data_IF_896753693679
#
_entry.id   IF_896753693679
#
_cell.length_a   1.000
_cell.length_b   1.000
_cell.length_c   1.000
_cell.angle_alpha   90.00
_cell.angle_beta   90.00
_cell.angle_gamma   90.00
#
_symmetry.space_group_name_H-M   'P 1'
#
loop_
_entity.id
_entity.type
_entity.pdbx_description
1 polymer ?
#
# COMPACT_ATOMS: atom_id res chain seq x y z
N UNK A 1 -18.24 1.36 22.54
CA UNK A 1 -16.68 1.84 22.40
C UNK A 1 -16.92 2.83 22.10
N UNK A 2 -17.02 4.09 22.87
CA UNK A 2 -17.05 5.24 23.00
C UNK A 2 -15.74 5.87 23.44
N UNK A 3 -14.40 5.92 22.70
CA UNK A 3 -13.36 6.43 22.92
C UNK A 3 -13.10 7.79 22.19
N UNK A 4 -12.60 8.98 22.68
CA UNK A 4 -12.80 9.89 22.40
C UNK A 4 -11.81 9.64 20.81
N UNK A 5 -12.25 9.83 19.76
CA UNK A 5 -11.57 9.92 18.44
C UNK A 5 -11.10 11.58 18.54
N UNK A 6 -10.05 11.62 18.04
CA UNK A 6 -9.75 13.10 17.68
C UNK A 6 -10.88 13.13 16.51
N UNK A 7 -11.68 14.35 16.16
CA UNK A 7 -12.57 14.87 15.01
C UNK A 7 -11.58 15.16 13.88
N UNK A 8 -10.42 15.76 14.25
CA UNK A 8 -9.32 15.57 13.10
C UNK A 8 -8.73 14.63 12.40
N UNK A 9 -8.80 13.67 13.13
CA UNK A 9 -8.12 12.32 12.23
C UNK A 9 -9.34 11.34 11.54
N UNK A 10 -10.82 12.31 12.36
CA UNK A 10 -11.90 11.20 11.53
C UNK A 10 -11.85 11.71 10.46
N UNK A 11 -12.11 13.12 10.26
CA UNK A 11 -12.28 13.99 9.02
C UNK A 11 -11.44 13.94 8.06
N UNK A 12 -9.82 13.96 8.74
CA UNK A 12 -9.03 13.35 7.71
C UNK A 12 -9.29 12.03 6.52
N UNK A 13 -9.11 10.45 7.93
CA UNK A 13 -10.11 9.46 7.60
C UNK A 13 -10.69 9.38 6.37
N UNK A 14 -11.75 10.22 6.40
CA UNK A 14 -12.94 10.42 5.82
C UNK A 14 -12.58 10.43 4.22
N UNK A 15 -11.65 11.75 4.35
CA UNK A 15 -11.40 12.73 2.91
C UNK A 15 -10.21 11.39 2.21
N UNK A 16 -10.20 10.77 2.57
CA UNK A 16 -8.33 10.19 1.96
C UNK A 16 -9.36 9.50 0.83
N UNK A 17 -8.32 9.47 -0.23
CA UNK A 17 -8.86 8.74 -1.53
C UNK A 17 -8.95 7.09 -1.24
N UNK A 18 -9.49 6.23 -2.32
CA UNK A 18 -9.01 4.70 -1.95
C UNK A 18 -7.80 4.19 -2.34
N UNK A 19 -6.93 5.26 -2.94
CA UNK A 19 -5.57 5.02 -2.96
C UNK A 19 -4.65 5.10 -1.86
N UNK A 20 -5.12 5.52 -1.02
CA UNK A 20 -4.20 5.23 0.15
C UNK A 20 -4.23 3.94 1.00
N UNK A 21 -2.76 3.62 1.38
CA UNK A 21 -2.82 2.27 1.84
C UNK A 21 -4.13 1.54 2.68
N UNK A 22 -4.30 2.22 3.51
CA UNK A 22 -5.46 2.13 4.48
C UNK A 22 -6.79 1.77 4.14
N UNK A 23 -7.28 2.59 3.34
CA UNK A 23 -8.48 2.47 2.51
C UNK A 23 -8.12 1.53 1.24
N UNK A 24 -7.09 1.45 0.36
CA UNK A 24 -7.11 0.36 -0.35
C UNK A 24 -6.88 -1.46 0.00
N UNK A 25 -6.63 -1.28 1.27
CA UNK A 25 -6.14 -2.55 1.86
C UNK A 25 -7.85 -3.02 2.33
N UNK A 26 -8.29 -2.18 2.67
CA UNK A 26 -9.82 -2.31 3.33
C UNK A 26 -10.56 -2.35 2.34
N UNK A 27 -11.00 -1.98 1.13
CA UNK A 27 -11.81 -2.13 0.11
C UNK A 27 -11.66 -3.05 -0.27
N UNK A 28 -10.30 -3.68 -0.54
CA UNK A 28 -9.97 -4.63 -1.56
C UNK A 28 -9.82 -6.17 -0.30
N UNK A 29 -10.73 -5.41 1.34
CA UNK A 29 -10.32 -6.92 2.14
C UNK A 29 -10.65 -8.53 1.54
N UNK A 30 -11.59 -8.62 0.89
CA UNK A 30 -12.46 -9.68 0.37
C UNK A 30 -12.46 -9.36 -0.94
N UNK A 31 -13.12 -11.27 -1.37
CA UNK A 31 -13.64 -11.43 -3.08
C UNK A 31 -14.82 -11.56 -3.06
N UNK A 32 -15.02 -10.29 -3.03
CA UNK A 32 -16.45 -10.44 -3.17
C UNK A 32 -16.95 -9.86 -4.85
N UNK A 33 -17.95 -9.80 -5.47
CA UNK A 33 -18.48 -10.13 -7.10
C UNK A 33 -17.69 -8.46 -6.99
N UNK A 34 -18.10 -7.31 -6.38
CA UNK A 34 -17.63 -6.23 -6.86
C UNK A 34 -16.02 -6.03 -6.56
N UNK A 35 -15.23 -6.56 -5.85
CA UNK A 35 -13.76 -6.49 -5.74
C UNK A 35 -13.56 -7.32 -7.02
N UNK A 36 -13.95 -8.61 -7.65
CA UNK A 36 -13.62 -9.32 -8.36
C UNK A 36 -13.67 -8.58 -9.74
N UNK A 37 -15.16 -8.27 -9.49
CA UNK A 37 -15.33 -7.05 -11.11
C UNK A 37 -14.32 -6.08 -11.64
N UNK A 38 -13.67 -5.23 -10.41
CA UNK A 38 -12.82 -3.96 -10.55
C UNK A 38 -11.53 -4.74 -11.32
N UNK A 39 -10.54 -6.03 -10.49
CA UNK A 39 -9.73 -6.36 -10.59
C UNK A 39 -9.96 -6.77 -11.73
N UNK A 40 -10.42 -7.75 -12.12
CA UNK A 40 -10.70 -8.32 -13.55
C UNK A 40 -10.94 -7.29 -14.38
N UNK A 41 -11.66 -6.36 -14.60
CA UNK A 41 -11.47 -5.22 -15.65
C UNK A 41 -10.19 -4.83 -15.81
N UNK A 42 -9.55 -4.26 -14.51
CA UNK A 42 -8.05 -3.78 -14.75
C UNK A 42 -7.16 -5.17 -15.11
N UNK A 43 -7.23 -6.62 -14.78
CA UNK A 43 -6.21 -7.17 -15.46
C UNK A 43 -6.66 -7.65 -16.68
N UNK A 44 -7.96 -7.81 -16.94
CA UNK A 44 -8.04 -8.46 -18.82
C UNK A 44 -8.05 -7.35 -19.62
N UNK A 45 -7.74 -5.82 -19.28
CA UNK A 45 -7.77 -4.86 -20.39
C UNK A 45 -5.42 -5.13 -20.41
N UNK A 46 -4.97 -5.51 -19.43
CA UNK A 46 -2.99 -5.65 -19.71
C UNK A 46 -3.34 -7.15 -20.18
N UNK A 47 -3.79 -8.37 -19.86
CA UNK A 47 -3.93 -9.57 -20.09
C UNK A 47 -4.80 -9.90 -20.69
N UNK A 48 -4.76 -9.85 -21.91
CA UNK A 48 -5.81 -10.33 -23.12
C UNK A 48 -6.24 -12.14 -22.90
N UNK A 49 -7.40 -12.64 -22.75
CA UNK A 49 -7.69 -13.79 -22.58
C UNK A 49 -7.21 -14.68 -21.17
N UNK A 50 -7.32 -13.92 -20.19
CA UNK A 50 -6.92 -14.64 -18.83
C UNK A 50 -8.34 -14.42 -18.21
N UNK A 51 -8.63 -15.87 -17.81
CA UNK A 51 -9.71 -16.65 -16.98
C UNK A 51 -10.04 -15.79 -16.65
N UNK A 52 -10.86 -16.20 -15.53
CA UNK A 52 -11.91 -15.66 -13.83
C UNK A 52 -10.54 -15.88 -13.22
N UNK A 53 -10.60 -14.64 -12.02
CA UNK A 53 -10.07 -14.67 -10.39
C UNK A 53 -10.81 -15.72 -9.29
N UNK A 54 -9.77 -17.05 -9.13
CA UNK A 54 -10.13 -17.94 -8.10
C UNK A 54 -10.06 -18.07 -6.72
N UNK A 55 -8.92 -17.05 -6.48
CA UNK A 55 -9.13 -16.52 -5.33
C UNK A 55 -8.32 -15.57 -5.39
N UNK A 56 -8.32 -14.85 -3.87
CA UNK A 56 -7.24 -13.45 -3.80
C UNK A 56 -6.92 -13.61 -2.05
N UNK A 57 -6.19 -12.94 -1.34
CA UNK A 57 -5.62 -13.18 -0.44
C UNK A 57 -4.69 -11.52 -0.54
N UNK A 58 -5.42 -10.85 0.57
CA UNK A 58 -4.86 -9.43 1.25
C UNK A 58 -3.77 -10.01 2.03
N UNK A 59 -2.67 -9.09 2.01
CA UNK A 59 -1.50 -9.17 3.02
C UNK A 59 -1.57 -7.93 4.40
N UNK A 60 -2.48 -8.99 5.35
CA UNK A 60 -2.44 -8.23 6.45
C UNK A 60 -0.81 -7.41 6.46
N UNK A 61 -0.79 -6.00 7.38
CA UNK A 61 0.75 -5.60 8.29
C UNK A 61 0.55 -6.63 8.94
N UNK A 62 1.69 -7.43 9.08
CA UNK A 62 1.92 -8.54 10.39
C UNK A 62 3.10 -7.54 10.90
N UNK A 63 2.97 -6.89 11.62
CA UNK A 63 4.13 -6.09 12.60
C UNK A 63 5.35 -7.76 12.61
N UNK A 64 6.47 -7.85 12.35
CA UNK A 64 7.50 -8.18 12.57
C UNK A 64 8.32 -7.36 13.17
N UNK A 65 8.85 -8.22 14.17
CA UNK A 65 10.00 -7.66 15.02
C UNK A 65 11.34 -7.71 14.53
N UNK A 66 12.10 -8.20 13.27
CA UNK A 66 13.34 -8.47 13.05
C UNK A 66 12.91 -8.61 11.38
N UNK A 67 13.61 -7.36 10.40
CA UNK A 67 13.32 -6.77 9.38
C UNK A 67 12.05 -7.08 8.52
N UNK A 68 12.26 -6.03 7.04
CA UNK A 68 11.65 -5.63 6.91
C UNK A 68 10.67 -6.51 6.13
N UNK A 69 9.59 -7.09 6.17
CA UNK A 69 8.39 -8.04 5.52
C UNK A 69 8.24 -7.17 4.20
N UNK A 70 8.81 -7.83 3.02
CA UNK A 70 7.39 -7.22 1.75
C UNK A 70 6.74 -7.51 1.47
N UNK A 71 5.33 -7.01 2.06
CA UNK A 71 4.33 -7.26 1.70
C UNK A 71 3.53 -6.78 0.87
N UNK A 72 3.09 -7.03 -0.51
CA UNK A 72 2.28 -7.04 -1.73
C UNK A 72 0.82 -6.92 -0.76
N UNK A 73 0.38 -5.80 -1.78
CA UNK A 73 -1.23 -4.89 -1.09
C UNK A 73 -2.29 -6.65 -1.41
N UNK A 74 -2.57 -6.77 -2.75
CA UNK A 74 -3.38 -7.99 -2.80
C UNK A 74 -2.05 -9.00 -3.52
N UNK A 75 -2.70 -10.41 -3.78
CA UNK A 75 -2.00 -11.62 -4.33
C UNK A 75 -3.10 -12.54 -4.97
N UNK A 76 -3.65 -12.43 -6.06
CA UNK A 76 -4.39 -13.13 -6.93
C UNK A 76 -4.25 -14.23 -7.57
N UNK A 77 -5.07 -15.27 -7.39
CA UNK A 77 -4.68 -16.21 -8.13
C UNK A 77 -5.79 -16.44 -9.04
N UNK A 78 -5.78 -16.49 -10.64
CA UNK A 78 -6.41 -17.15 -11.78
C UNK A 78 -7.04 -18.49 -11.91
N UNK A 79 -7.98 -18.75 -12.61
CA UNK A 79 -8.07 -20.41 -12.52
C UNK A 79 -7.45 -20.96 -13.71
N UNK A 80 -6.77 -20.35 -14.67
CA UNK A 80 -5.62 -21.04 -15.15
C UNK A 80 -3.95 -21.15 -14.81
N UNK A 81 -4.21 -20.83 -13.35
CA UNK A 81 -3.36 -20.90 -12.31
C UNK A 81 -2.13 -19.75 -12.42
N UNK A 82 -2.45 -18.55 -13.42
CA UNK A 82 -1.67 -17.30 -13.63
C UNK A 82 -1.70 -16.66 -12.02
N UNK A 83 -0.67 -16.06 -11.45
CA UNK A 83 -0.52 -15.06 -10.38
C UNK A 83 -0.36 -14.22 -10.61
N UNK A 84 -0.96 -12.94 -10.23
CA UNK A 84 -0.99 -11.85 -9.87
C UNK A 84 -1.05 -10.70 -8.34
N UNK A 85 -0.14 -10.09 -8.49
CA UNK A 85 0.28 -9.19 -7.83
C UNK A 85 -0.63 -7.69 -7.92
N UNK A 86 -0.95 -7.07 -7.14
CA UNK A 86 -0.97 -5.86 -6.96
C UNK A 86 -1.13 -4.97 -5.80
N UNK A 87 0.05 -3.94 -6.15
CA UNK A 87 0.53 -2.88 -5.46
C UNK A 87 -0.19 -1.65 -5.50
N UNK A 88 -0.53 -0.65 -4.69
CA UNK A 88 -1.14 0.83 -4.37
C UNK A 88 0.53 0.90 -4.20
N UNK A 89 1.08 2.07 -4.90
CA UNK A 89 2.17 2.68 -4.65
C UNK A 89 2.14 4.20 -4.24
N UNK A 90 1.84 4.63 -3.33
CA UNK A 90 1.79 6.21 -2.78
C UNK A 90 2.81 6.78 -3.13
N UNK A 91 3.40 7.54 -4.57
CA UNK A 91 5.16 7.38 -4.20
C UNK A 91 5.55 8.66 -2.67
N UNK A 92 6.44 8.12 -2.13
CA UNK A 92 7.27 9.20 -1.37
C UNK A 92 8.97 9.08 -1.65
N UNK A 93 9.38 8.33 -2.07
CA UNK A 93 10.95 7.72 -2.51
C UNK A 93 11.78 8.53 -3.63
N UNK A 94 12.42 9.30 -3.26
CA UNK A 94 13.36 9.89 -3.88
C UNK A 94 14.29 9.51 -5.02
N UNK A 95 14.46 8.04 -4.85
CA UNK A 95 15.40 7.23 -5.69
C UNK A 95 14.94 6.05 -6.54
N UNK A 96 15.11 6.84 -7.54
CA UNK A 96 14.37 6.16 -8.56
C UNK A 96 15.21 4.48 -8.17
N UNK A 97 16.25 4.35 -8.23
CA UNK A 97 16.53 3.07 -7.95
C UNK A 97 16.98 1.90 -6.84
N UNK A 98 16.51 2.80 -5.84
CA UNK A 98 15.83 1.88 -4.67
C UNK A 98 14.34 1.81 -4.58
N UNK A 99 13.43 1.99 -5.98
CA UNK A 99 12.22 1.47 -5.95
C UNK A 99 12.24 0.73 -7.45
N UNK A 100 13.17 0.74 -8.25
CA UNK A 100 13.61 -0.36 -9.00
C UNK A 100 14.02 -1.87 -7.95
N UNK A 101 14.99 -1.92 -7.64
CA UNK A 101 15.33 -2.78 -6.87
C UNK A 101 14.78 -2.99 -6.00
N UNK A 102 13.71 -2.39 -5.39
CA UNK A 102 12.31 -3.11 -4.54
C UNK A 102 11.59 -4.11 -5.39
N UNK A 103 11.07 -3.30 -6.61
CA UNK A 103 10.22 -4.27 -7.76
C UNK A 103 10.73 -5.62 -7.84
N UNK A 104 12.24 -5.37 -8.40
CA UNK A 104 12.84 -6.49 -8.96
C UNK A 104 12.97 -7.14 -7.67
N UNK A 105 13.55 -7.43 -6.71
CA UNK A 105 13.24 -8.22 -5.44
C UNK A 105 12.22 -8.74 -5.30
N UNK A 106 10.67 -8.14 -5.28
CA UNK A 106 9.32 -8.25 -5.45
C UNK A 106 8.85 -9.55 -6.19
N UNK A 107 9.29 -9.34 -7.72
CA UNK A 107 9.21 -10.21 -8.99
C UNK A 107 9.92 -11.04 -8.37
N UNK A 108 11.58 -11.34 -7.83
CA UNK A 108 12.46 -12.41 -7.69
C UNK A 108 11.15 -13.54 -6.53
N UNK A 109 10.30 -12.87 -5.24
CA UNK A 109 10.05 -13.71 -4.53
C UNK A 109 8.72 -14.26 -5.20
N UNK A 110 8.19 -13.46 -6.08
CA UNK A 110 6.92 -13.63 -6.79
C UNK A 110 6.98 -15.40 -7.43
N UNK A 111 8.05 -14.83 -8.49
CA UNK A 111 8.66 -16.29 -9.55
C UNK A 111 8.79 -17.69 -8.60
N UNK A 112 9.82 -17.25 -7.65
CA UNK A 112 10.13 -18.38 -7.00
C UNK A 112 8.87 -18.99 -6.14
N UNK A 113 7.80 -17.95 -5.44
CA UNK A 113 6.37 -18.88 -5.10
C UNK A 113 5.28 -19.10 -6.20
N UNK A 114 5.81 -18.78 -7.44
CA UNK A 114 4.93 -18.79 -8.54
C UNK A 114 5.36 -20.44 -9.16
N UNK A 115 5.99 -21.07 -8.64
CA UNK A 115 6.74 -22.31 -8.97
C UNK A 115 7.33 -22.57 -10.73
N UNK A 116 7.42 -21.42 -11.31
CA UNK A 116 7.82 -21.80 -12.64
C UNK A 116 6.01 -21.24 -13.51
N UNK A 117 5.14 -20.81 -12.35
CA UNK A 117 4.36 -19.92 -13.63
C UNK A 117 4.28 -18.98 -13.99
N UNK A 118 3.15 -18.16 -15.47
CA UNK A 118 3.46 -16.53 -15.29
C UNK A 118 2.85 -15.91 -13.91
N UNK A 119 3.78 -14.99 -13.65
CA UNK A 119 3.11 -14.14 -12.87
C UNK A 119 3.64 -12.50 -13.34
N UNK A 120 2.82 -12.17 -12.75
CA UNK A 120 2.41 -10.46 -13.13
C UNK A 120 2.43 -9.59 -11.79
N UNK A 121 3.16 -8.54 -11.64
CA UNK A 121 3.26 -7.68 -10.89
C UNK A 121 2.59 -6.34 -11.45
N UNK A 122 1.32 -6.02 -11.15
CA UNK A 122 0.33 -4.74 -11.01
C UNK A 122 0.82 -3.44 -10.08
N UNK A 123 1.81 -2.87 -10.54
CA UNK A 123 2.04 -1.30 -9.61
C UNK A 123 1.21 -0.09 -10.03
N UNK A 124 0.01 0.05 -9.35
CA UNK A 124 -0.77 1.58 -9.41
C UNK A 124 -0.26 2.41 -8.92
N UNK A 125 0.62 3.32 -9.60
CA UNK A 125 1.19 4.60 -9.20
C UNK A 125 0.40 5.88 -9.58
N UNK A 126 0.04 6.27 -7.82
CA UNK A 126 -0.16 7.77 -7.46
C UNK A 126 0.90 8.95 -8.14
N UNK A 127 1.09 9.36 -9.14
CA UNK A 127 1.94 10.32 -8.83
C UNK A 127 1.35 11.99 -8.73
N UNK A 128 0.63 12.27 -7.55
CA UNK A 128 -0.13 13.31 -7.51
C UNK A 128 0.87 13.98 -6.59
N UNK A 129 1.30 12.87 -5.69
CA UNK A 129 2.54 13.87 -4.46
C UNK A 129 3.70 13.93 -4.80
N UNK A 130 3.93 13.95 -6.23
CA UNK A 130 5.60 13.74 -6.87
C UNK A 130 6.03 14.77 -7.83
N UNK A 131 5.31 15.88 -7.86
CA UNK A 131 5.16 17.04 -8.81
C UNK A 131 6.60 17.44 -9.45
N UNK A 132 7.99 17.19 -8.38
CA UNK A 132 8.82 17.76 -8.75
C UNK A 132 10.15 17.49 -9.62
N UNK A 133 10.49 16.20 -9.34
CA UNK A 133 11.94 15.84 -9.66
C UNK A 133 12.18 14.41 -10.05
N UNK A 134 12.00 13.55 -10.94
CA UNK A 134 12.28 12.14 -10.79
C UNK A 134 12.39 11.78 -12.73
N UNK A 135 13.22 11.48 -12.84
CA UNK A 135 14.18 11.58 -14.07
C UNK A 135 13.19 10.03 -15.32
N UNK A 136 12.71 9.20 -14.41
CA UNK A 136 11.18 8.16 -14.65
C UNK A 136 10.30 8.20 -14.73
N UNK A 137 10.08 9.57 -14.59
CA UNK A 137 8.68 10.11 -14.92
C UNK A 137 8.92 10.65 -15.92
N UNK A 138 9.92 11.65 -16.64
CA UNK A 138 9.66 12.39 -17.94
C UNK A 138 9.22 10.99 -18.61
N UNK A 139 9.22 9.82 -18.80
CA UNK A 139 9.12 9.16 -19.98
C UNK A 139 7.64 8.29 -19.70
N UNK A 140 7.58 8.33 -18.21
CA UNK A 140 5.76 8.00 -18.28
C UNK A 140 5.26 8.59 -17.62
N UNK A 141 4.99 10.13 -17.38
CA UNK A 141 3.79 11.29 -17.66
C UNK A 141 3.12 10.95 -18.53
N UNK A 142 3.75 10.62 -20.08
CA UNK A 142 2.61 11.07 -21.18
C UNK A 142 2.45 9.41 -21.37
N UNK A 143 2.70 8.66 -20.82
CA UNK A 143 1.83 7.40 -21.19
C UNK A 143 1.23 6.79 -19.96
N UNK A 144 -0.13 6.02 -20.16
CA UNK A 144 -0.53 5.16 -19.56
C UNK A 144 -0.32 3.67 -18.63
N UNK A 145 0.59 3.25 -19.17
CA UNK A 145 1.38 1.86 -18.19
C UNK A 145 2.82 2.19 -19.45
N UNK A 146 3.62 1.13 -18.28
CA UNK A 146 4.57 0.52 -19.04
C UNK A 146 5.26 -0.57 -18.68
N UNK A 147 5.24 -1.87 -19.37
CA UNK A 147 5.52 -3.02 -19.25
C UNK A 147 6.95 -3.37 -19.53
N UNK A 148 7.66 -3.96 -18.63
CA UNK A 148 8.83 -4.85 -18.35
C UNK A 148 9.17 -5.98 -17.96
N UNK A 149 9.25 -6.41 -19.08
CA UNK A 149 8.96 -8.09 -19.43
C UNK A 149 10.82 -8.16 -19.25
N UNK A 150 10.96 -8.89 -17.76
CA UNK A 150 12.06 -9.65 -17.30
C UNK A 150 12.38 -11.10 -17.88
N UNK A 151 13.19 -11.50 -18.65
CA UNK A 151 13.68 -12.81 -18.66
C UNK A 151 14.45 -13.03 -17.75
N UNK A 152 14.93 -13.98 -16.55
CA UNK A 152 16.29 -13.88 -15.76
C UNK A 152 17.62 -14.00 -16.40
N UNK A 153 18.20 -12.99 -16.99
CA UNK A 153 19.45 -12.96 -17.61
C UNK A 153 20.32 -12.53 -16.21
N UNK A 154 19.77 -12.96 -15.40
CA UNK A 154 20.87 -12.49 -13.80
C UNK A 154 20.86 -14.43 -13.64
N UNK A 155 22.61 -14.73 -13.83
CA UNK A 155 22.96 -15.30 -12.91
C UNK A 155 23.34 -14.82 -11.53
N UNK A 156 22.33 -15.00 -10.34
CA UNK A 156 22.38 -14.32 -8.88
C UNK A 156 23.19 -15.89 -8.18
N UNK A 157 24.74 -15.91 -8.18
CA UNK A 157 25.31 -17.24 -7.86
C UNK A 157 24.90 -17.70 -6.57
N UNK A 158 23.86 -17.21 -5.71
CA UNK A 158 22.91 -17.62 -4.71
C UNK A 158 21.21 -18.34 -5.09
N UNK A 159 21.30 -18.28 -5.97
CA UNK A 159 19.79 -18.80 -7.06
C UNK A 159 20.21 -20.67 -6.99
N UNK A 160 19.91 -21.73 -6.79
CA UNK A 160 20.10 -22.34 -7.33
C UNK A 160 19.42 -22.60 -8.62
N UNK A 161 20.16 -23.18 -9.77
CA UNK A 161 19.93 -23.28 -11.10
C UNK A 161 18.64 -23.93 -11.53
N UNK A 162 18.46 -25.12 -9.97
CA UNK A 162 17.52 -26.02 -10.97
C UNK A 162 15.45 -25.30 -10.60
N UNK A 163 15.86 -23.90 -9.88
CA UNK A 163 14.64 -23.07 -10.01
C UNK A 163 13.57 -22.62 -10.70
N UNK A 164 14.77 -22.17 -11.67
CA UNK A 164 14.63 -21.06 -12.78
C UNK A 164 14.02 -21.88 -14.33
N UNK A 165 12.48 -22.40 -14.22
CA UNK A 165 12.75 -23.04 -15.46
C UNK A 165 12.69 -21.21 -16.95
N UNK A 166 13.00 -22.08 -18.05
CA UNK A 166 13.29 -20.82 -18.87
C UNK A 166 12.34 -20.14 -19.33
N UNK A 167 11.37 -20.54 -18.54
CA UNK A 167 9.82 -20.21 -19.29
C UNK A 167 9.37 -19.13 -18.05
N UNK A 168 9.73 -19.27 -17.15
CA UNK A 168 9.46 -18.23 -16.01
C UNK A 168 9.38 -16.49 -16.31
N UNK A 169 8.31 -16.60 -16.94
CA UNK A 169 8.35 -14.63 -17.64
C UNK A 169 7.24 -13.94 -16.36
N UNK A 170 7.92 -13.41 -15.77
CA UNK A 170 7.77 -12.49 -14.67
C UNK A 170 7.71 -10.74 -15.58
N UNK A 171 6.13 -10.56 -15.33
CA UNK A 171 5.91 -8.99 -15.97
C UNK A 171 5.83 -8.13 -14.96
N UNK A 172 6.43 -6.74 -15.09
CA UNK A 172 6.42 -5.75 -14.34
C UNK A 172 5.31 -4.85 -15.08
N UNK A 173 3.76 -4.53 -14.47
CA UNK A 173 3.30 -3.11 -15.28
C UNK A 173 2.94 -2.23 -13.99
N UNK A 174 3.92 -1.11 -14.76
CA UNK A 174 3.53 0.55 -13.82
C UNK A 174 2.51 0.76 -14.79
N UNK A 175 1.73 1.01 -13.83
CA UNK A 175 0.21 1.53 -14.49
C UNK A 175 -0.06 3.15 -13.45
N UNK A 176 -0.02 4.02 -14.46
CA UNK A 176 0.15 5.81 -14.28
C UNK A 176 -1.58 5.89 -13.77
N UNK A 177 -1.93 5.92 -12.93
CA UNK A 177 -3.33 6.08 -12.02
C UNK A 177 -3.46 7.45 -12.82
N UNK A 178 -3.03 8.75 -12.47
CA UNK A 178 -3.58 9.98 -13.20
C UNK A 178 -3.99 9.84 -13.99
N UNK A 179 -3.42 9.27 -15.43
CA UNK A 179 -3.34 8.73 -16.52
C UNK A 179 -4.52 8.05 -17.48
N UNK A 180 -4.57 7.17 -16.20
CA UNK A 180 -5.63 6.20 -16.76
C UNK A 180 -7.10 6.58 -16.05
N UNK A 181 -6.75 7.57 -15.54
CA UNK A 181 -8.28 8.10 -14.84
C UNK A 181 -9.37 9.28 -15.93
N UNK A 182 -7.95 9.50 -16.81
CA UNK A 182 -8.52 10.08 -17.62
C UNK A 182 -8.91 9.84 -18.97
N UNK A 183 -9.15 8.38 -19.55
CA UNK A 183 -9.73 7.58 -20.01
C UNK A 183 -11.82 8.29 -20.06
N UNK A 184 -11.80 7.58 -21.33
CA UNK A 184 -13.68 7.35 -21.24
C UNK A 184 -14.05 6.43 -21.27
N UNK A 185 -13.60 5.29 -20.04
CA UNK A 185 -14.34 3.66 -20.45
C UNK A 185 -14.46 3.81 -18.75
N UNK A 186 -14.88 2.20 -18.68
CA UNK A 186 -14.63 1.69 -17.63
C UNK A 186 -13.58 1.85 -16.77
N UNK A 187 -12.45 0.91 -17.61
CA UNK A 187 -10.87 1.08 -16.40
C UNK A 187 -11.14 3.14 -16.06
N UNK A 188 -11.14 3.53 -17.22
CA UNK A 188 -10.60 5.43 -16.57
C UNK A 188 -11.87 5.69 -15.40
N UNK A 189 -13.37 5.34 -15.47
CA UNK A 189 -13.74 5.58 -14.44
C UNK A 189 -13.33 4.91 -12.70
N UNK A 190 -12.58 3.17 -12.83
CA UNK A 190 -12.04 2.70 -11.84
C UNK A 190 -10.67 3.48 -11.22
N UNK A 191 -10.14 4.21 -12.34
CA UNK A 191 -8.75 4.61 -12.17
C UNK A 191 -9.23 6.41 -11.20
N UNK A 192 -10.33 6.63 -12.35
CA UNK A 192 -10.78 7.77 -11.33
C UNK A 192 -11.24 7.67 -9.78
N UNK A 193 -11.93 6.73 -9.76
CA UNK A 193 -12.63 6.44 -8.45
C UNK A 193 -11.44 6.22 -7.23
N UNK A 194 -10.49 5.32 -7.39
CA UNK A 194 -9.48 5.43 -6.76
C UNK A 194 -8.95 6.51 -6.40
N UNK A 195 -8.84 7.81 -7.04
CA UNK A 195 -7.94 8.91 -7.02
C UNK A 195 -8.90 9.89 -5.91
N UNK A 196 -10.66 9.72 -6.40
CA UNK A 196 -11.01 10.97 -5.40
C UNK A 196 -11.07 10.81 -4.09
N UNK A 197 -11.83 12.13 -3.53
CA UNK A 197 -11.70 11.84 -2.27
C UNK A 197 -12.76 11.19 -1.76
N UNK A 198 -12.82 10.72 -0.47
CA UNK A 198 -14.13 9.94 0.02
C UNK A 198 -15.20 9.94 0.04
N UNK A 199 -15.68 11.36 0.07
CA UNK A 199 -16.96 12.03 0.28
C UNK A 199 -17.65 11.86 -1.16
N UNK A 200 -16.52 12.20 -2.21
CA UNK A 200 -16.84 12.20 -4.00
C UNK A 200 -18.18 10.70 -4.03
N UNK A 201 -19.26 10.98 -4.43
CA UNK A 201 -19.75 9.83 -4.86
C UNK A 201 -18.87 8.80 -6.54
N UNK A 202 -18.98 7.64 -6.24
CA UNK A 202 -17.68 7.11 -6.99
C UNK A 202 -19.09 7.23 -8.54
N UNK A 203 -18.28 6.56 -9.61
CA UNK A 203 -18.89 6.31 -10.99
C UNK A 203 -18.81 5.11 -11.25
N UNK A 204 -18.08 4.34 -11.15
CA UNK A 204 -18.14 2.67 -11.07
C UNK A 204 -18.97 2.53 -10.01
N UNK A 205 -20.48 1.52 -10.79
CA UNK A 205 -21.48 0.91 -9.16
C UNK A 205 -20.41 -0.07 -8.46
N UNK A 206 -19.45 -0.49 -9.02
CA UNK A 206 -19.05 -2.44 -8.21
C UNK A 206 -18.45 -1.22 -7.09
N UNK A 207 -17.55 -0.34 -7.85
CA UNK A 207 -17.07 0.55 -6.25
C UNK A 207 -18.03 1.25 -5.41
N UNK A 208 -18.73 1.76 -6.07
CA UNK A 208 -19.63 2.35 -5.05
C UNK A 208 -19.79 1.33 -3.96
N UNK A 209 -20.81 0.17 -4.48
CA UNK A 209 -21.87 -0.31 -4.10
C UNK A 209 -20.39 -0.85 -2.80
N UNK A 210 -19.92 -0.95 -3.21
CA UNK A 210 -18.51 -1.82 -2.46
C UNK A 210 -17.91 -0.44 -1.22
N UNK A 211 -17.82 -0.02 -1.75
CA UNK A 211 -17.08 1.61 -0.58
C UNK A 211 -18.25 1.77 0.33
N UNK A 212 -19.59 1.66 0.18
CA UNK A 212 -20.83 1.43 0.87
C UNK A 212 -20.67 0.71 2.44
N UNK A 213 -20.41 -0.57 1.73
CA UNK A 213 -20.61 -1.83 2.45
C UNK A 213 -19.56 -1.92 3.33
N UNK A 214 -17.93 -1.57 2.96
CA UNK A 214 -16.88 -1.58 3.84
C UNK A 214 -16.81 -0.26 4.88
N UNK A 215 -16.84 0.91 4.10
CA UNK A 215 -16.76 2.15 4.91
C UNK A 215 -17.94 2.69 5.88
N UNK A 216 -18.48 1.84 6.39
CA UNK A 216 -19.93 2.41 7.21
C UNK A 216 -19.01 3.38 8.43
N UNK A 217 -20.14 3.94 9.31
CA UNK A 217 -19.66 5.03 10.40
C UNK A 217 -18.74 4.34 11.06
N UNK A 218 -19.27 2.98 11.58
CA UNK A 218 -18.53 2.59 12.24
C UNK A 218 -16.84 1.95 12.18
N UNK A 219 -17.01 1.37 11.08
CA UNK A 219 -15.77 1.09 10.23
C UNK A 219 -14.43 1.86 10.78
N UNK A 220 -15.13 3.55 9.93
CA UNK A 220 -14.34 4.74 9.90
C UNK A 220 -13.58 4.57 11.44
N UNK A 221 -14.37 5.16 12.07
CA UNK A 221 -14.56 4.70 13.42
C UNK A 221 -13.35 4.14 13.99
N UNK A 222 -13.15 2.48 13.54
CA UNK A 222 -11.67 1.86 13.75
C UNK A 222 -11.24 1.77 13.30
N UNK A 223 -10.90 2.59 11.92
CA UNK A 223 -10.12 2.75 11.15
C UNK A 223 -9.19 3.98 12.17
N UNK A 224 -9.75 5.13 12.32
CA UNK A 224 -9.27 6.29 12.88
C UNK A 224 -8.77 6.03 14.58
N UNK A 225 -9.14 5.18 15.09
CA UNK A 225 -8.63 4.20 16.67
C UNK A 225 -7.20 3.25 15.97
N UNK A 226 -7.45 2.66 15.59
CA UNK A 226 -6.11 1.95 14.95
C UNK A 226 -5.27 3.03 14.60
N UNK A 227 -5.56 3.65 13.27
CA UNK A 227 -4.24 4.54 13.38
C UNK A 227 -4.05 5.56 14.11
N UNK A 228 -4.49 5.95 14.86
CA UNK A 228 -4.18 6.36 15.88
C UNK A 228 -3.43 5.97 16.81
N UNK A 229 -3.53 4.73 17.05
CA UNK A 229 -2.74 3.68 17.91
C UNK A 229 -1.58 3.74 17.51
N UNK A 230 -1.19 3.15 16.02
CA UNK A 230 -0.41 3.34 15.14
C UNK A 230 0.70 4.26 15.66
N UNK A 231 -0.20 5.76 15.36
CA UNK A 231 0.42 6.66 15.39
C UNK A 231 1.43 7.03 16.96
N UNK A 232 0.33 6.47 18.42
CA UNK A 232 0.73 6.54 19.63
C UNK A 232 2.46 5.70 19.78
N UNK A 233 2.17 4.51 19.17
CA UNK A 233 3.18 3.50 19.11
C UNK A 233 4.23 3.91 18.62
N UNK A 234 4.38 4.55 17.28
CA UNK A 234 5.36 5.44 16.43
C UNK A 234 5.88 6.20 17.53
N UNK A 235 5.50 7.36 18.07
CA UNK A 235 5.80 8.46 18.44
C UNK A 235 6.32 8.23 20.15
N UNK A 236 6.14 6.89 20.32
CA UNK A 236 6.48 6.21 21.97
C UNK A 236 8.12 6.36 22.26
N UNK A 237 8.87 5.86 21.24
CA UNK A 237 10.50 6.11 21.50
C UNK A 237 11.28 7.32 21.29
N UNK A 238 10.56 7.96 20.56
CA UNK A 238 10.73 9.61 20.07
C UNK A 238 10.01 10.53 21.55
N UNK A 239 9.30 10.21 22.09
CA UNK A 239 9.00 10.65 23.63
C UNK A 239 9.60 10.36 24.78
N UNK A 240 9.87 8.90 24.79
CA UNK A 240 11.09 8.34 25.92
C UNK A 240 12.62 9.00 25.27
N UNK A 241 12.92 9.40 23.96
CA UNK A 241 14.12 10.29 23.87
C UNK A 241 14.16 11.45 23.99
N UNK A 242 13.08 11.99 23.94
CA UNK A 242 12.75 12.99 24.10
C UNK A 242 12.93 13.92 25.63
N UNK A 243 12.43 13.08 26.31
CA UNK A 243 11.82 12.86 28.02
C UNK A 243 13.75 13.40 28.44
N UNK A 244 14.03 11.87 28.11
CA UNK A 244 15.42 11.54 28.87
C UNK A 244 16.91 12.71 28.41
N UNK A 245 16.45 13.00 26.86
CA UNK A 245 17.18 14.33 26.51
C UNK A 245 17.25 15.78 27.75
N UNK A 246 15.72 16.13 27.90
CA UNK A 246 14.87 17.38 28.50
C UNK A 246 16.08 17.00 29.77
N UNK A 247 15.88 15.96 30.40
CA UNK A 247 16.18 15.25 32.20
C UNK A 247 17.84 15.71 31.89
N UNK A 248 18.59 15.39 30.64
CA UNK A 248 20.49 15.02 30.39
C UNK A 248 20.68 16.47 30.65
N UNK A 249 19.24 17.71 30.22
CA UNK A 249 19.88 19.23 30.47
C UNK A 249 19.61 19.90 31.55
N UNK A 250 18.84 19.06 32.62
CA UNK A 250 18.71 19.37 34.18
C UNK A 250 17.32 20.16 34.49
N UNK A 251 16.64 19.47 33.74
CA UNK A 251 15.34 19.88 33.45
C UNK A 251 14.38 19.14 34.41
N UNK A 252 13.41 19.15 35.06
CA UNK A 252 12.58 18.57 35.98
C UNK A 252 11.78 17.85 35.62
N UNK A 253 11.05 16.82 36.55
CA UNK A 253 10.07 15.99 35.41
C UNK A 253 8.73 16.41 35.63
N UNK A 254 8.59 17.66 36.83
CA UNK A 254 7.21 18.33 36.15
C UNK A 254 7.56 19.23 35.18
N UNK A 255 8.52 19.91 34.47
CA UNK A 255 8.86 20.94 33.73
C UNK A 255 9.14 19.92 32.01
N UNK A 256 9.52 18.60 32.39
CA UNK A 256 9.31 17.66 31.33
C UNK A 256 7.75 17.57 30.92
N UNK A 257 6.61 17.20 32.30
CA UNK A 257 5.43 16.92 32.40
C UNK A 257 5.26 18.19 31.27
N UNK A 258 5.16 19.28 31.77
CA UNK A 258 4.77 20.08 31.20
C UNK A 258 4.95 20.67 29.80
N UNK A 259 6.27 20.13 29.37
CA UNK A 259 6.29 20.52 28.03
C UNK A 259 6.17 19.62 27.03
N UNK A 260 6.10 18.37 27.15
CA UNK A 260 5.55 16.94 26.86
C UNK A 260 4.53 16.65 26.78
N UNK A 261 3.53 17.12 27.52
CA UNK A 261 2.21 17.28 27.95
C UNK A 261 1.79 15.56 28.37
N UNK A 262 2.94 14.95 28.63
CA UNK A 262 2.54 13.39 29.13
C UNK A 262 2.55 13.52 30.58
N UNK A 263 1.62 12.98 31.66
CA UNK A 263 1.40 12.65 32.85
C UNK A 263 2.68 12.70 33.81
N UNK A 264 3.18 13.31 34.51
CA UNK A 264 4.19 13.43 35.38
C UNK A 264 4.35 11.96 36.16
N UNK A 265 3.70 11.26 36.29
CA UNK A 265 3.75 9.55 36.74
C UNK A 265 4.34 8.92 35.84
N UNK A 266 4.10 9.07 34.17
CA UNK A 266 4.67 8.23 33.36
C UNK A 266 6.09 8.97 32.52
N UNK A 267 6.56 10.26 33.17
CA UNK A 267 7.93 10.85 33.02
C UNK A 267 8.61 10.45 33.80
N UNK A 268 7.98 10.63 35.42
CA UNK A 268 8.57 9.79 36.51
C UNK A 268 9.40 8.16 35.87
N UNK A 269 8.18 7.48 35.83
CA UNK A 269 8.85 6.27 35.19
C UNK A 269 9.85 5.99 34.29
N UNK A 270 9.71 6.53 33.36
CA UNK A 270 10.68 6.88 32.47
C UNK A 270 12.08 6.99 32.70
N UNK A 271 12.20 7.91 33.63
CA UNK A 271 13.29 8.43 33.74
C UNK A 271 14.05 7.67 34.99
N UNK A 272 13.44 6.41 35.73
CA UNK A 272 13.57 5.81 36.39
C UNK A 272 14.21 4.27 35.74
N UNK A 273 13.55 4.28 34.19
CA UNK A 273 14.12 2.90 33.44
C UNK A 273 15.71 3.15 33.18
N UNK A 274 16.31 2.51 33.64
CA UNK A 274 17.64 2.67 32.97
C UNK A 274 18.50 2.33 31.38
#
# INVERSE_FOLDING_TARGET
MDKDIDPKILEEIRRLSLSSDVKFNRFFSDLTPETKNVLETIIRHYIPGVKSIKNMLVQKYAAHDKGRARITDIEIEMVDGENIWVEMQNWNEKREEVVFRRWEDERHLQIKKAKGRKCYLFVLLNPRETEKEYKIWDGFRDTESIRYSMKPDYHDPQMDEEFFPEEADGVIMLLNTEKLSKRNDALGDIFSDLLVPGNVELKNKDMEKRRKEVFTEEEVRKMCYEEQKMHERLMEPFKIKSIKYMHSLGASAEDISKKTEEPLEKVKKILETK
#
